data_IF_177624686662
#
_entry.id   IF_177624686662
#
_cell.length_a   1.000
_cell.length_b   1.000
_cell.length_c   1.000
_cell.angle_alpha   90.00
_cell.angle_beta   90.00
_cell.angle_gamma   90.00
#
_symmetry.space_group_name_H-M   'P 1'
#
loop_
_entity.id
_entity.type
_entity.pdbx_description
1 polymer ?
#
# COMPACT_ATOMS: atom_id res chain seq x y z
N UNK A 1 -29.68 44.89 -5.00
CA UNK A 1 -29.58 45.00 -6.12
C UNK A 1 -29.54 42.91 -5.93
N UNK A 2 -30.33 42.19 -6.86
CA UNK A 2 -29.75 40.88 -6.95
C UNK A 2 -28.82 40.62 -8.12
N UNK A 3 -27.65 40.13 -7.31
CA UNK A 3 -26.17 40.30 -8.15
C UNK A 3 -26.63 38.51 -8.44
N UNK A 4 -26.62 38.13 -9.95
CA UNK A 4 -26.60 37.17 -10.93
C UNK A 4 -26.01 35.92 -10.28
N UNK A 5 -25.98 34.94 -9.76
CA UNK A 5 -25.31 34.27 -9.55
C UNK A 5 -23.62 33.91 -10.73
N UNK A 6 -24.15 33.98 -11.42
CA UNK A 6 -22.87 33.71 -12.65
C UNK A 6 -22.04 34.70 -12.46
N UNK A 7 -22.73 36.06 -12.49
CA UNK A 7 -21.68 37.40 -12.17
C UNK A 7 -20.48 37.53 -11.17
N UNK A 8 -20.94 36.64 -10.00
CA UNK A 8 -20.24 36.79 -8.22
C UNK A 8 -19.67 35.48 -8.31
N UNK A 9 -20.20 34.62 -9.32
CA UNK A 9 -19.04 33.12 -9.76
C UNK A 9 -17.40 33.80 -10.44
N UNK A 10 -17.68 34.41 -11.71
CA UNK A 10 -16.85 34.92 -12.54
C UNK A 10 -16.20 36.28 -11.81
N UNK A 11 -16.72 36.97 -11.14
CA UNK A 11 -16.20 38.21 -10.33
C UNK A 11 -14.76 37.09 -9.23
N UNK A 12 -15.66 36.15 -8.86
CA UNK A 12 -14.50 35.52 -7.20
C UNK A 12 -13.63 34.62 -8.07
N UNK A 13 -13.77 34.26 -9.26
CA UNK A 13 -12.82 33.56 -9.88
C UNK A 13 -11.97 34.43 -10.26
N UNK A 14 -12.15 35.35 -11.24
CA UNK A 14 -10.95 36.53 -11.85
C UNK A 14 -10.15 36.98 -10.54
N UNK A 15 -10.57 37.45 -9.14
CA UNK A 15 -9.79 37.44 -7.81
C UNK A 15 -9.47 36.67 -7.27
N UNK A 16 -9.39 35.27 -7.41
CA UNK A 16 -9.00 34.06 -7.12
C UNK A 16 -7.43 33.89 -7.93
N UNK A 17 -8.02 33.83 -9.17
CA UNK A 17 -6.43 34.27 -10.37
C UNK A 17 -5.69 35.40 -10.04
N UNK A 18 -6.18 36.04 -9.75
CA UNK A 18 -4.94 37.27 -9.63
C UNK A 18 -4.26 37.28 -8.11
N UNK A 19 -4.97 36.75 -6.97
CA UNK A 19 -4.17 36.03 -5.74
C UNK A 19 -3.05 34.95 -6.04
N UNK A 20 -3.43 34.31 -7.29
CA UNK A 20 -2.80 33.56 -7.30
C UNK A 20 -1.27 33.01 -7.60
N UNK A 21 -0.68 34.29 -7.61
CA UNK A 21 1.14 34.57 -7.99
C UNK A 21 1.64 33.13 -8.28
N UNK A 22 1.56 32.66 -9.27
CA UNK A 22 2.13 31.86 -9.87
C UNK A 22 2.12 30.39 -9.47
N UNK A 23 1.21 30.03 -8.56
CA UNK A 23 1.21 28.77 -8.52
C UNK A 23 0.63 27.85 -9.32
N UNK A 24 0.88 26.07 -8.89
CA UNK A 24 0.68 24.98 -9.66
C UNK A 24 -1.13 25.27 -9.70
N UNK A 25 -1.68 24.55 -10.92
CA UNK A 25 -2.98 24.47 -10.96
C UNK A 25 -3.59 23.06 -10.01
N UNK A 26 -2.51 22.13 -10.04
CA UNK A 26 -3.27 21.41 -9.18
C UNK A 26 -3.11 21.52 -6.90
N UNK A 27 -2.63 22.75 -6.75
CA UNK A 27 -2.94 23.23 -5.75
C UNK A 27 -3.85 23.93 -5.44
N UNK A 28 -4.40 24.54 -6.67
CA UNK A 28 -5.50 26.17 -6.54
C UNK A 28 -6.55 25.91 -6.04
N UNK A 29 -6.80 24.24 -6.00
CA UNK A 29 -8.30 23.55 -5.71
C UNK A 29 -8.13 23.64 -4.28
N UNK A 30 -7.19 23.07 -3.72
CA UNK A 30 -7.12 22.78 -2.27
C UNK A 30 -6.67 23.96 -1.66
N UNK A 31 -6.05 25.33 -2.21
CA UNK A 31 -5.72 26.35 -1.24
C UNK A 31 -7.19 27.03 -1.23
N UNK A 32 -8.25 27.06 -2.74
CA UNK A 32 -9.02 27.93 -2.47
C UNK A 32 -10.23 27.25 -2.12
N UNK A 33 -10.46 25.44 -1.88
CA UNK A 33 -11.45 25.39 -0.78
C UNK A 33 -10.82 25.15 0.24
N UNK A 34 -9.80 25.33 0.99
CA UNK A 34 -9.36 25.67 2.49
C UNK A 34 -9.49 26.77 2.42
N UNK A 35 -9.44 28.18 1.84
CA UNK A 35 -9.61 29.26 2.20
C UNK A 35 -11.50 29.67 2.30
N UNK A 36 -11.97 29.25 0.99
CA UNK A 36 -13.21 29.18 0.97
C UNK A 36 -14.18 28.65 2.51
N UNK A 37 -13.35 27.37 2.93
CA UNK A 37 -13.77 26.55 3.63
C UNK A 37 -13.75 27.37 5.06
N UNK A 38 -12.72 27.84 5.41
CA UNK A 38 -11.53 28.77 6.39
C UNK A 38 -13.03 30.02 6.95
N UNK A 39 -13.06 30.43 5.74
CA UNK A 39 -14.15 31.55 5.46
C UNK A 39 -16.04 31.39 5.55
N UNK A 40 -15.88 30.19 5.24
CA UNK A 40 -17.33 29.79 5.70
C UNK A 40 -17.87 29.52 7.54
N UNK A 41 -17.04 28.69 7.95
CA UNK A 41 -16.51 28.23 9.06
C UNK A 41 -16.45 29.81 10.02
N UNK A 42 -15.62 30.35 9.86
CA UNK A 42 -15.48 31.53 10.51
C UNK A 42 -16.85 32.40 10.36
N UNK A 43 -17.27 32.68 9.23
CA UNK A 43 -18.55 33.47 8.69
C UNK A 43 -20.01 33.31 9.85
N UNK A 44 -20.14 31.47 9.47
CA UNK A 44 -21.02 30.56 10.05
C UNK A 44 -20.80 30.93 11.53
N UNK A 45 -20.15 30.85 12.44
CA UNK A 45 -19.77 30.68 13.68
C UNK A 45 -19.46 31.98 14.62
N UNK A 46 -19.15 33.02 14.02
CA UNK A 46 -18.73 34.14 14.68
C UNK A 46 -19.74 34.42 16.02
N UNK A 47 -18.55 34.15 17.34
CA UNK A 47 -19.32 34.81 18.42
C UNK A 47 -19.22 33.35 19.19
N UNK A 48 -19.71 31.80 18.73
CA UNK A 48 -19.69 30.68 19.42
C UNK A 48 -17.99 30.19 20.53
N UNK A 49 -18.32 30.81 21.91
CA UNK A 49 -17.47 30.40 22.54
C UNK A 49 -17.08 28.99 22.02
N UNK A 50 -17.47 27.75 22.11
CA UNK A 50 -17.27 26.30 21.97
C UNK A 50 -16.35 26.25 20.45
N UNK A 51 -16.71 27.14 19.31
CA UNK A 51 -16.13 26.78 17.95
C UNK A 51 -14.24 27.58 18.38
N UNK A 52 -14.48 28.55 19.16
CA UNK A 52 -12.62 29.10 19.35
C UNK A 52 -12.62 27.95 20.17
N UNK A 53 -12.89 27.26 20.61
CA UNK A 53 -11.79 26.15 21.03
C UNK A 53 -11.64 24.89 20.47
N UNK A 54 -12.88 24.41 19.50
CA UNK A 54 -12.66 23.74 18.35
C UNK A 54 -11.42 23.74 17.98
N UNK A 55 -11.36 25.10 16.82
CA UNK A 55 -10.41 25.51 16.17
C UNK A 55 -9.34 25.82 16.75
N UNK A 56 -9.17 26.20 18.04
CA UNK A 56 -7.81 25.90 18.74
C UNK A 56 -7.11 24.50 18.87
N UNK A 57 -7.94 23.92 19.14
CA UNK A 57 -7.38 22.33 19.12
C UNK A 57 -7.11 22.08 17.76
N UNK A 58 -7.81 22.13 16.30
CA UNK A 58 -7.86 21.80 15.53
C UNK A 58 -6.54 22.38 14.90
N UNK A 59 -6.20 23.39 15.68
CA UNK A 59 -5.11 24.90 15.02
C UNK A 59 -3.91 23.61 15.37
N UNK A 60 -4.05 23.38 17.13
CA UNK A 60 -2.42 22.63 17.86
C UNK A 60 -2.16 21.25 17.17
N UNK A 61 -3.65 20.31 16.50
CA UNK A 61 -3.03 18.76 16.26
C UNK A 61 -2.63 19.34 14.65
N UNK A 62 -2.67 20.09 13.45
CA UNK A 62 -2.14 20.49 12.18
C UNK A 62 -0.72 21.54 12.60
N UNK A 63 -0.47 22.08 13.35
CA UNK A 63 0.96 22.44 13.95
C UNK A 63 1.65 21.02 14.33
N UNK A 64 1.10 20.17 15.26
CA UNK A 64 1.59 18.93 15.67
C UNK A 64 1.85 17.98 14.40
N UNK A 65 1.26 17.86 13.42
CA UNK A 65 1.02 17.37 12.24
C UNK A 65 2.21 17.66 11.47
N UNK A 66 2.33 18.85 11.19
CA UNK A 66 3.34 19.31 10.14
C UNK A 66 5.27 19.17 10.79
N UNK A 67 4.89 19.57 12.18
CA UNK A 67 5.94 19.14 13.22
C UNK A 67 6.34 17.86 12.71
N UNK A 68 5.60 16.50 12.88
CA UNK A 68 5.60 15.17 12.97
C UNK A 68 5.69 14.65 11.47
N UNK A 69 5.57 15.48 10.11
CA UNK A 69 6.09 15.20 9.20
C UNK A 69 7.19 15.89 8.84
N UNK A 70 7.08 16.68 9.34
CA UNK A 70 9.22 17.16 9.06
C UNK A 70 9.81 15.89 9.94
N UNK A 71 9.91 15.48 10.70
CA UNK A 71 10.67 15.13 12.26
C UNK A 71 10.95 13.46 11.02
N UNK A 72 9.37 13.11 10.52
CA UNK A 72 9.88 12.02 9.36
C UNK A 72 10.66 12.11 8.61
N UNK A 73 10.63 13.00 8.06
CA UNK A 73 11.43 13.42 6.55
C UNK A 73 12.96 13.52 7.16
N UNK A 74 12.80 14.37 7.69
CA UNK A 74 14.75 14.49 8.46
C UNK A 74 15.08 13.38 8.80
N UNK A 75 13.91 12.39 9.58
CA UNK A 75 14.75 10.86 10.27
C UNK A 75 15.02 9.85 8.72
N UNK A 76 13.92 10.07 8.02
CA UNK A 76 14.17 9.47 6.32
C UNK A 76 15.42 9.52 5.82
N UNK A 77 16.00 10.89 5.71
CA UNK A 77 16.69 11.18 4.93
C UNK A 77 18.02 11.01 5.61
N UNK A 78 18.30 11.02 6.89
CA UNK A 78 19.27 10.10 7.88
C UNK A 78 18.96 9.11 7.89
N UNK A 79 18.74 8.03 7.88
CA UNK A 79 18.20 6.68 7.30
C UNK A 79 18.61 6.50 6.01
N UNK A 80 18.03 7.09 5.16
CA UNK A 80 18.86 7.00 3.97
C UNK A 80 20.16 7.73 3.71
N UNK A 81 20.76 8.23 4.03
CA UNK A 81 22.02 8.86 4.10
C UNK A 81 22.66 7.43 4.81
N UNK A 82 22.74 7.06 5.94
CA UNK A 82 23.27 6.02 6.91
C UNK A 82 23.53 4.67 5.96
N UNK A 83 22.32 4.48 5.09
CA UNK A 83 22.32 3.23 4.01
C UNK A 83 23.13 3.62 3.08
N UNK A 84 22.63 4.87 2.70
CA UNK A 84 23.92 5.09 1.58
C UNK A 84 25.36 5.37 2.06
N UNK A 85 26.04 4.88 2.95
CA UNK A 85 27.17 5.10 3.90
C UNK A 85 27.72 3.75 3.94
N UNK A 86 26.55 2.71 3.55
CA UNK A 86 27.23 1.16 4.33
C UNK A 86 27.41 0.92 2.74
N UNK A 87 26.68 1.21 1.58
CA UNK A 87 26.65 0.91 0.55
C UNK A 87 27.92 0.72 0.16
N UNK A 88 29.04 1.71 0.26
CA UNK A 88 30.51 1.62 -0.66
C UNK A 88 31.48 0.31 0.25
N UNK A 89 30.79 -0.25 1.77
CA UNK A 89 31.95 -0.71 2.78
C UNK A 89 31.33 -2.36 2.15
N UNK A 90 30.09 -2.30 1.33
CA UNK A 90 29.81 -3.99 0.89
C UNK A 90 30.74 -4.55 -0.13
N UNK A 91 31.32 -5.44 0.30
CA UNK A 91 31.96 -6.66 -0.60
C UNK A 91 31.43 -6.86 -1.79
N UNK A 92 31.93 -7.68 -2.94
CA UNK A 92 31.28 -8.26 -3.76
C UNK A 92 30.50 -9.79 -3.30
N UNK A 93 31.60 -10.13 -2.55
CA UNK A 93 31.53 -11.06 -1.80
C UNK A 93 30.13 -11.32 -0.69
N UNK A 94 29.85 -10.41 -0.24
CA UNK A 94 28.87 -9.83 1.42
C UNK A 94 27.28 -9.83 0.31
N UNK A 95 27.99 -9.15 -0.90
CA UNK A 95 26.37 -8.99 -1.66
C UNK A 95 26.00 -10.00 -2.23
N UNK A 96 27.40 -10.98 -2.78
CA UNK A 96 26.79 -11.92 -3.26
C UNK A 96 25.87 -13.20 -1.93
N UNK A 97 26.33 -13.37 -0.76
CA UNK A 97 25.54 -13.90 0.37
C UNK A 97 24.69 -13.20 0.19
N UNK A 98 24.25 -12.00 0.82
CA UNK A 98 23.08 -11.50 0.64
C UNK A 98 22.08 -11.65 -0.03
N UNK A 99 22.75 -11.96 -2.00
CA UNK A 99 21.64 -12.14 -3.00
C UNK A 99 21.18 -13.29 -2.58
N UNK A 100 22.52 -14.15 -2.91
CA UNK A 100 21.92 -15.39 -2.92
C UNK A 100 22.10 -16.27 -2.05
N UNK A 101 21.97 -16.25 -0.88
CA UNK A 101 21.67 -16.90 0.19
C UNK A 101 20.33 -16.65 0.96
N UNK A 102 20.34 -15.43 1.18
CA UNK A 102 19.45 -15.01 1.83
C UNK A 102 18.13 -14.55 1.09
N UNK A 103 17.90 -14.44 -0.43
CA UNK A 103 17.29 -13.74 -1.02
C UNK A 103 16.52 -15.08 -1.98
N UNK A 104 17.98 -15.34 -2.35
CA UNK A 104 17.16 -16.31 -3.70
C UNK A 104 17.30 -18.30 -3.18
N UNK A 105 18.09 -18.64 -2.38
CA UNK A 105 18.43 -19.66 -1.94
C UNK A 105 17.01 -20.14 -1.07
N UNK A 106 17.31 -19.55 -0.24
CA UNK A 106 15.72 -20.25 0.50
C UNK A 106 14.33 -20.11 -0.05
N UNK A 107 14.32 -19.28 -1.59
CA UNK A 107 13.00 -19.40 -2.07
C UNK A 107 13.14 -20.67 -2.97
N UNK A 108 14.18 -20.47 -3.90
CA UNK A 108 14.63 -21.70 -4.44
C UNK A 108 14.59 -23.38 -3.83
N UNK A 109 15.07 -23.52 -2.93
CA UNK A 109 15.20 -24.53 -1.07
C UNK A 109 13.60 -25.10 -1.30
N UNK A 110 12.68 -23.95 -0.83
CA UNK A 110 11.66 -24.39 -0.81
C UNK A 110 10.63 -25.16 -1.66
N UNK A 111 11.07 -24.07 -3.12
CA UNK A 111 10.76 -24.88 -4.46
C UNK A 111 10.63 -26.05 -4.65
N UNK A 112 12.27 -26.33 -4.39
CA UNK A 112 13.02 -27.92 -4.64
C UNK A 112 11.71 -28.93 -4.03
N UNK A 113 12.03 -28.16 -2.65
CA UNK A 113 11.31 -29.62 -1.68
C UNK A 113 9.46 -29.89 -2.04
N UNK A 114 9.19 -28.34 -2.64
CA UNK A 114 7.73 -28.58 -2.51
C UNK A 114 7.33 -29.31 -4.44
N UNK A 115 8.63 -29.41 -5.13
CA UNK A 115 8.20 -29.99 -6.41
C UNK A 115 8.41 -31.84 -5.47
N UNK A 116 9.40 -31.85 -4.71
CA UNK A 116 10.33 -33.79 -4.56
C UNK A 116 8.90 -34.26 -3.90
N UNK A 117 8.16 -33.18 -3.15
CA UNK A 117 6.86 -33.89 -2.23
C UNK A 117 5.90 -33.77 -3.42
N UNK A 118 5.50 -33.06 -4.15
CA UNK A 118 4.38 -32.83 -4.68
C UNK A 118 4.34 -34.14 -5.80
N UNK A 119 6.03 -34.43 -6.69
CA UNK A 119 6.23 -35.81 -7.48
C UNK A 119 5.90 -37.20 -6.68
N UNK A 120 6.64 -37.54 -5.43
CA UNK A 120 6.39 -38.36 -4.54
C UNK A 120 4.70 -38.46 -4.71
N UNK A 121 4.30 -37.37 -4.22
CA UNK A 121 2.63 -37.73 -3.34
C UNK A 121 1.95 -38.15 -5.26
N UNK A 122 2.02 -37.92 -6.26
CA UNK A 122 1.93 -38.37 -7.22
C UNK A 122 2.11 -39.87 -7.64
N UNK A 123 3.43 -40.34 -7.43
CA UNK A 123 3.69 -41.52 -7.77
C UNK A 123 3.07 -42.42 -6.33
N UNK A 124 2.64 -41.79 -5.20
CA UNK A 124 2.18 -42.75 -4.27
C UNK A 124 0.56 -42.97 -4.76
N UNK A 125 -0.29 -41.94 -5.14
CA UNK A 125 -1.41 -42.13 -5.78
C UNK A 125 -1.47 -43.18 -7.03
N UNK A 126 -0.44 -43.05 -7.74
CA UNK A 126 -0.43 -43.87 -8.91
C UNK A 126 0.10 -45.48 -8.62
N UNK A 127 0.84 -45.83 -7.78
CA UNK A 127 1.14 -47.02 -7.35
C UNK A 127 -0.55 -47.49 -6.45
N UNK A 128 -0.88 -46.56 -5.48
CA UNK A 128 -2.53 -46.78 -5.30
C UNK A 128 -3.35 -47.41 -6.32
N UNK A 129 -3.59 -46.37 -7.29
CA UNK A 129 -4.57 -46.56 -8.32
C UNK A 129 -4.28 -48.19 -8.82
N UNK A 130 -2.99 -48.49 -9.10
CA UNK A 130 -2.27 -50.11 -9.82
C UNK A 130 -2.68 -51.13 -8.65
N UNK A 131 -2.55 -50.66 -7.24
CA UNK A 131 -2.78 -52.31 -6.42
C UNK A 131 -4.15 -52.18 -6.44
N UNK A 132 -4.76 -51.20 -6.21
CA UNK A 132 -6.48 -50.83 -6.35
C UNK A 132 -6.73 -51.54 -7.61
N UNK A 133 -6.77 -51.04 -8.80
CA UNK A 133 -6.93 -51.89 -10.10
C UNK A 133 -6.34 -53.26 -9.71
N UNK A 134 -4.96 -53.76 -9.62
CA UNK A 134 -4.86 -55.20 -9.64
C UNK A 134 -5.93 -56.09 -8.46
N UNK A 135 -5.96 -55.73 -7.51
CA UNK A 135 -6.91 -56.11 -6.80
C UNK A 135 -8.55 -56.41 -7.53
N UNK A 136 -9.05 -55.56 -8.10
CA UNK A 136 -10.76 -55.87 -8.79
C UNK A 136 -10.44 -57.11 -9.75
N UNK A 137 -9.33 -56.57 -10.77
CA UNK A 137 -8.80 -57.56 -11.45
C UNK A 137 -9.23 -59.19 -10.32
N UNK A 138 -8.19 -59.58 -9.73
CA UNK A 138 -8.70 -60.71 -8.82
C UNK A 138 -9.78 -60.98 -8.35
N UNK A 139 -10.34 -60.24 -8.29
CA UNK A 139 -12.07 -60.22 -7.15
C UNK A 139 -13.02 -60.40 -9.18
N UNK A 140 -13.05 -60.03 -9.94
CA UNK A 140 -12.99 -60.10 -11.09
C UNK A 140 -13.30 -61.56 -11.40
N UNK A 141 -11.97 -61.84 -12.00
CA UNK A 141 -11.14 -63.59 -12.31
C UNK A 141 -12.24 -64.06 -11.45
N UNK A 142 -11.96 -64.14 -9.93
CA UNK A 142 -12.69 -65.09 -8.78
C UNK A 142 -14.16 -65.20 -8.82
N UNK A 143 -15.24 -64.06 -9.09
CA UNK A 143 -16.33 -64.22 -9.49
C UNK A 143 -16.80 -65.32 -11.31
N UNK A 144 -15.72 -64.80 -11.97
CA UNK A 144 -15.75 -65.58 -13.39
C UNK A 144 -15.90 -67.13 -13.14
N UNK A 145 -14.60 -67.72 -12.41
CA UNK A 145 -14.21 -69.09 -11.81
C UNK A 145 -15.41 -69.86 -11.13
N UNK A 146 -16.29 -69.08 -10.52
CA UNK A 146 -17.40 -69.25 -9.76
C UNK A 146 -18.37 -69.77 -9.95
N UNK A 147 -18.39 -69.46 -11.33
CA UNK A 147 -19.89 -69.05 -12.42
C UNK A 147 -20.01 -69.99 -13.51
N UNK A 148 -18.58 -70.75 -14.52
CA UNK A 148 -18.23 -71.11 -14.91
C UNK A 148 -18.31 -73.12 -14.78
#
# INVERSE_FOLDING_TARGET
MAIKKTELYSSLLASCDELRVGMDVSQYKDYVLSMLFMKYVSDKYKGDPYEVAVLKQAKKLFDAEATAEKALKEAQDALDLAVFKQYPKLSIDDIKSLIVEDTWLATLESNIVAEIERVTQKLANRVKELLTGKTRLVQLLKKESQHG
#
